data_IF_968295128653
#
_entry.id   IF_968295128653
#
_cell.length_a   1.000
_cell.length_b   1.000
_cell.length_c   1.000
_cell.angle_alpha   90.00
_cell.angle_beta   90.00
_cell.angle_gamma   90.00
#
_symmetry.space_group_name_H-M   'P 1'
#
loop_
_entity.id
_entity.type
_entity.pdbx_description
1 polymer ?
#
# COMPACT_ATOMS: atom_id res chain seq x y z
N UNK A 1 27.00 17.78 -17.29
CA UNK A 1 25.67 16.54 -17.31
C UNK A 1 25.19 15.90 -16.14
N UNK A 2 26.19 15.72 -15.23
CA UNK A 2 25.72 14.93 -14.11
C UNK A 2 24.96 15.53 -13.20
N UNK A 3 24.64 16.48 -12.94
CA UNK A 3 23.88 17.40 -11.80
C UNK A 3 22.03 16.76 -12.39
N UNK A 4 21.66 17.65 -13.60
CA UNK A 4 20.65 17.43 -14.43
C UNK A 4 20.01 16.23 -14.55
N UNK A 5 20.64 14.97 -14.58
CA UNK A 5 20.30 13.71 -14.61
C UNK A 5 20.13 13.01 -13.81
N UNK A 6 20.80 13.56 -12.37
CA UNK A 6 20.69 13.26 -10.82
C UNK A 6 19.07 13.93 -10.28
N UNK A 7 18.93 15.34 -11.26
CA UNK A 7 17.59 15.88 -10.43
C UNK A 7 16.92 15.03 -10.86
N UNK A 8 16.49 14.79 -12.30
CA UNK A 8 15.74 13.87 -13.00
C UNK A 8 14.96 12.35 -12.23
N UNK A 9 15.92 11.82 -11.91
CA UNK A 9 16.00 10.74 -11.53
C UNK A 9 15.81 10.87 -9.84
N UNK A 10 16.10 11.57 -9.56
CA UNK A 10 15.19 12.05 -7.75
C UNK A 10 13.57 12.62 -8.03
N UNK A 11 13.53 13.51 -9.41
CA UNK A 11 11.83 13.61 -9.98
C UNK A 11 11.01 12.73 -9.77
N UNK A 12 11.59 11.83 -10.63
CA UNK A 12 11.07 10.36 -10.96
C UNK A 12 10.75 9.39 -9.81
N UNK A 13 11.90 9.20 -9.07
CA UNK A 13 11.55 8.19 -7.69
C UNK A 13 10.94 9.17 -7.05
N UNK A 14 10.86 10.60 -6.66
CA UNK A 14 9.68 10.92 -5.70
C UNK A 14 8.25 10.90 -6.57
N UNK A 15 8.16 10.77 -7.94
CA UNK A 15 6.69 10.89 -8.39
C UNK A 15 6.61 9.03 -8.17
N UNK A 16 7.00 8.51 -8.29
CA UNK A 16 7.09 6.93 -8.03
C UNK A 16 7.23 6.32 -6.24
N UNK A 17 7.48 7.18 -5.80
CA UNK A 17 7.08 7.20 -4.24
C UNK A 17 5.45 7.50 -3.94
N UNK A 18 5.05 8.75 -4.58
CA UNK A 18 3.66 9.15 -4.46
C UNK A 18 2.96 8.31 -4.82
N UNK A 19 3.16 7.46 -5.76
CA UNK A 19 1.76 6.76 -6.63
C UNK A 19 1.84 5.62 -5.69
N UNK A 20 3.38 4.72 -5.08
CA UNK A 20 3.05 3.65 -4.09
C UNK A 20 2.11 4.54 -3.13
N UNK A 21 2.68 5.16 -2.29
CA UNK A 21 1.98 5.51 -1.01
C UNK A 21 0.27 6.20 -1.29
N UNK A 22 0.02 6.37 -2.35
CA UNK A 22 -1.67 6.63 -2.88
C UNK A 22 -2.45 5.08 -3.14
N UNK A 23 -1.19 4.20 -3.59
CA UNK A 23 -2.04 3.14 -4.07
C UNK A 23 -2.09 2.48 -2.12
N UNK A 24 -1.02 2.75 -1.37
CA UNK A 24 -1.29 1.95 0.05
C UNK A 24 -2.69 2.70 0.63
N UNK A 25 -2.65 4.22 0.31
CA UNK A 25 -4.31 4.68 0.86
C UNK A 25 -5.47 3.95 0.69
N UNK A 26 -5.40 3.84 -0.74
CA UNK A 26 -6.41 2.58 -1.82
C UNK A 26 -7.01 1.54 -1.32
N UNK A 27 -6.01 0.75 -0.68
CA UNK A 27 -5.95 -0.51 -0.11
C UNK A 27 -6.39 -0.05 1.42
N UNK A 28 -5.72 0.53 1.99
CA UNK A 28 -6.15 1.10 2.94
C UNK A 28 -8.05 1.40 3.52
N UNK A 29 -8.00 2.03 2.25
CA UNK A 29 -9.59 2.31 2.57
C UNK A 29 -10.31 1.49 2.15
N UNK A 30 -10.16 0.70 0.98
CA UNK A 30 -10.99 -0.77 0.74
C UNK A 30 -10.76 -1.69 1.82
N UNK A 31 -10.12 -1.90 2.53
CA UNK A 31 -10.30 -3.15 3.93
C UNK A 31 -11.11 -2.34 5.10
N UNK A 32 -10.94 -1.04 5.24
CA UNK A 32 -11.60 -0.46 6.15
C UNK A 32 -13.04 -0.76 5.57
N UNK A 33 -13.59 -0.52 4.72
CA UNK A 33 -14.76 -0.49 4.21
C UNK A 33 -15.24 -1.76 3.88
N UNK A 34 -14.39 -3.18 3.55
CA UNK A 34 -14.70 -4.82 3.62
C UNK A 34 -14.85 -4.95 4.76
N UNK A 35 -14.02 -4.53 6.02
CA UNK A 35 -14.27 -5.00 7.71
C UNK A 35 -15.82 -4.00 8.56
N UNK A 36 -16.23 -3.45 7.99
CA UNK A 36 -17.20 -2.27 8.04
C UNK A 36 -18.33 -3.64 7.41
N UNK A 37 -18.67 -3.72 6.63
CA UNK A 37 -19.46 -5.35 5.38
C UNK A 37 -19.56 -6.34 6.18
N UNK A 38 -18.21 -6.49 6.66
CA UNK A 38 -17.62 -8.06 7.62
C UNK A 38 -18.37 -7.94 8.84
N UNK A 39 -18.50 -6.19 9.89
CA UNK A 39 -19.07 -6.39 11.33
C UNK A 39 -20.56 -6.69 10.77
N UNK A 40 -21.30 -5.60 9.66
CA UNK A 40 -22.67 -6.12 9.19
C UNK A 40 -23.11 -7.20 8.99
N UNK A 41 -22.24 -7.80 8.55
CA UNK A 41 -22.99 -9.10 8.29
C UNK A 41 -22.94 -9.99 9.04
N UNK A 42 -22.31 -10.01 10.19
CA UNK A 42 -21.95 -10.38 11.18
C UNK A 42 -23.16 -10.50 12.36
N UNK A 43 -23.50 -9.13 12.17
CA UNK A 43 -24.46 -8.48 13.51
C UNK A 43 -25.90 -9.17 12.70
N UNK A 44 -26.30 -9.39 11.05
CA UNK A 44 -26.93 -9.87 10.89
C UNK A 44 -27.19 -11.26 11.21
N UNK A 45 -26.35 -12.20 10.97
CA UNK A 45 -26.34 -13.75 11.49
C UNK A 45 -26.58 -13.91 12.55
N UNK A 46 -26.65 -13.06 13.69
CA UNK A 46 -27.14 -13.52 15.06
C UNK A 46 -27.87 -13.71 15.74
N UNK A 47 -29.30 -13.56 14.44
CA UNK A 47 -30.50 -13.55 15.00
C UNK A 47 -31.32 -15.11 14.60
N UNK A 48 -30.08 -15.61 13.85
CA UNK A 48 -30.49 -16.99 12.91
C UNK A 48 -30.24 -18.28 13.45
N UNK A 49 -30.96 -19.50 13.11
CA UNK A 49 -30.60 -20.55 13.42
C UNK A 49 -29.45 -21.66 12.57
N UNK A 50 -28.47 -21.83 12.70
CA UNK A 50 -27.31 -22.77 12.46
C UNK A 50 -27.65 -23.19 11.49
N UNK A 51 -28.79 -23.82 11.17
CA UNK A 51 -29.48 -25.00 9.54
C UNK A 51 -29.97 -24.07 8.70
N UNK A 52 -29.87 -22.79 8.89
CA UNK A 52 -31.15 -21.69 7.80
C UNK A 52 -29.71 -21.84 6.65
N UNK A 53 -30.47 -22.24 5.26
CA UNK A 53 -29.95 -21.65 4.22
C UNK A 53 -29.29 -20.32 4.12
N UNK A 54 -29.54 -19.49 4.89
CA UNK A 54 -29.32 -18.29 4.63
C UNK A 54 -27.99 -18.21 5.54
N UNK A 55 -27.46 -18.73 6.58
CA UNK A 55 -26.05 -18.80 7.43
C UNK A 55 -25.34 -19.30 6.15
N UNK A 56 -25.59 -20.80 5.86
CA UNK A 56 -24.75 -21.21 5.41
C UNK A 56 -23.82 -20.28 3.96
N UNK A 57 -24.89 -19.39 3.31
CA UNK A 57 -24.43 -18.14 2.42
C UNK A 57 -23.51 -17.25 3.29
N UNK A 58 -23.77 -16.80 4.59
CA UNK A 58 -23.08 -15.66 4.93
C UNK A 58 -21.90 -16.36 5.13
N UNK A 59 -21.88 -17.46 5.64
CA UNK A 59 -20.42 -18.19 6.15
C UNK A 59 -19.37 -18.22 4.69
N UNK A 60 -20.08 -18.73 3.88
CA UNK A 60 -19.58 -18.58 2.11
C UNK A 60 -19.08 -17.06 2.20
N UNK A 61 -20.09 -15.99 2.04
CA UNK A 61 -19.71 -14.85 1.85
C UNK A 61 -18.53 -14.37 2.69
N UNK A 62 -18.51 -14.18 3.98
CA UNK A 62 -17.56 -13.96 5.30
C UNK A 62 -16.28 -15.14 4.82
N UNK A 63 -16.09 -16.06 4.53
CA UNK A 63 -14.94 -16.91 3.76
C UNK A 63 -14.55 -15.97 2.84
N UNK A 64 -14.98 -15.57 1.59
CA UNK A 64 -14.89 -15.12 0.59
C UNK A 64 -14.26 -13.79 0.49
N UNK A 65 -14.76 -12.86 2.18
CA UNK A 65 -14.37 -11.38 2.37
C UNK A 65 -13.23 -11.84 2.61
N UNK A 66 -12.54 -12.99 3.80
CA UNK A 66 -11.46 -12.91 4.60
C UNK A 66 -10.32 -13.86 3.24
N UNK A 67 -10.51 -13.91 1.76
CA UNK A 67 -9.51 -14.50 1.50
C UNK A 67 -9.44 -12.94 0.86
N UNK A 68 -10.04 -12.07 0.03
CA UNK A 68 -9.71 -10.62 -0.50
C UNK A 68 -9.20 -10.29 0.43
N UNK A 69 -9.41 -9.81 1.90
CA UNK A 69 -8.25 -9.28 2.58
C UNK A 69 -7.32 -9.36 2.98
N UNK A 70 -6.95 -11.39 2.77
CA UNK A 70 -5.24 -11.38 2.58
C UNK A 70 -5.20 -11.45 1.37
N UNK A 71 -5.23 -11.11 0.46
CA UNK A 71 -5.09 -10.70 -0.96
C UNK A 71 -5.01 -9.33 -1.28
N UNK A 72 -5.63 -8.21 -0.36
CA UNK A 72 -5.51 -6.89 -0.07
C UNK A 72 -4.02 -7.03 0.39
N UNK A 73 -4.12 -7.07 1.50
CA UNK A 73 -2.84 -7.47 2.40
C UNK A 73 -1.79 -7.71 1.86
N UNK A 74 -1.62 -8.71 1.65
CA UNK A 74 -0.04 -8.91 0.74
C UNK A 74 0.41 -8.18 -0.61
N UNK A 75 -1.23 -7.53 -0.88
CA UNK A 75 -0.69 -6.31 -2.05
C UNK A 75 -0.14 -5.01 -1.14
N UNK A 76 -0.78 -5.27 -0.20
CA UNK A 76 -0.30 -3.71 0.65
C UNK A 76 1.30 -4.09 1.16
N UNK A 77 1.63 -5.06 1.64
CA UNK A 77 2.77 -5.67 2.32
C UNK A 77 3.85 -5.22 0.68
N UNK A 78 3.49 -5.53 -0.52
CA UNK A 78 4.35 -5.31 -1.49
C UNK A 78 4.55 -4.13 -1.73
N UNK A 79 3.55 -3.42 -1.47
CA UNK A 79 3.79 -1.74 -1.95
C UNK A 79 4.77 -1.00 -1.05
N UNK A 80 4.34 -1.58 0.43
CA UNK A 80 5.30 -1.15 1.14
C UNK A 80 6.84 -1.84 0.95
N UNK A 81 6.69 -2.83 1.09
CA UNK A 81 8.16 -3.31 0.34
C UNK A 81 9.22 -2.33 -0.87
N UNK A 82 8.47 -2.38 -1.43
CA UNK A 82 8.37 -1.26 -2.73
C UNK A 82 9.06 0.16 -2.66
N UNK A 83 8.01 0.77 -1.79
CA UNK A 83 8.25 1.97 -0.77
C UNK A 83 9.48 1.88 -0.41
N UNK A 84 9.96 1.22 0.92
CA UNK A 84 10.95 1.25 1.58
C UNK A 84 12.48 0.74 0.54
N UNK A 85 12.40 0.28 -0.34
CA UNK A 85 13.46 0.08 -1.16
C UNK A 85 13.81 1.48 -2.05
N UNK A 86 12.63 2.46 -2.80
CA UNK A 86 12.70 3.46 -3.48
C UNK A 86 13.11 4.41 -2.57
N UNK A 87 12.62 4.48 -1.45
CA UNK A 87 12.99 5.61 -0.15
C UNK A 87 14.72 5.60 -0.09
N UNK A 88 15.01 4.45 0.03
CA UNK A 88 16.36 4.04 -0.12
C UNK A 88 17.52 4.91 -1.00
N UNK A 89 16.75 3.84 -2.49
CA UNK A 89 17.42 4.67 -3.58
C UNK A 89 17.15 6.14 -3.58
N UNK A 90 16.23 6.85 -3.25
CA UNK A 90 16.25 7.93 -3.03
C UNK A 90 16.89 8.87 -2.41
N UNK A 91 17.27 8.64 -0.95
CA UNK A 91 17.91 8.95 -0.02
C UNK A 91 19.34 8.75 -0.57
N UNK A 92 20.09 7.63 -0.94
CA UNK A 92 21.57 7.50 -1.55
C UNK A 92 21.46 8.25 -2.92
N UNK A 93 20.65 8.95 -3.88
CA UNK A 93 20.61 9.62 -5.03
C UNK A 93 20.90 11.36 -4.13
N UNK A 94 19.79 11.44 -3.10
CA UNK A 94 20.10 13.10 -2.69
C UNK A 94 21.75 12.93 -1.91
N UNK A 95 21.99 11.76 -1.43
CA UNK A 95 23.08 12.19 -0.84
C UNK A 95 24.17 12.66 -1.77
N UNK A 96 24.06 11.82 -2.80
CA UNK A 96 25.03 11.77 -3.99
C UNK A 96 25.31 13.33 -4.59
N UNK A 97 24.03 13.69 -4.97
CA UNK A 97 23.61 15.09 -5.46
C UNK A 97 24.39 16.01 -4.09
N UNK A 98 24.14 15.73 -2.70
CA UNK A 98 24.41 16.60 -1.92
C UNK A 98 26.22 16.59 -2.24
N UNK A 99 26.87 15.24 -2.19
CA UNK A 99 28.37 15.14 -1.89
C UNK A 99 28.97 15.89 -3.62
N UNK A 100 28.07 15.81 -4.69
CA UNK A 100 28.46 16.81 -5.87
C UNK A 100 28.39 18.36 -5.80
N UNK A 101 27.47 19.09 -5.35
CA UNK A 101 27.50 20.19 -5.00
C UNK A 101 28.41 20.60 -3.82
N UNK A 102 28.35 19.85 -2.70
CA UNK A 102 29.70 20.28 -2.11
C UNK A 102 31.27 20.39 -2.29
N UNK A 103 31.48 19.04 -3.38
CA UNK A 103 32.51 19.39 -4.09
C UNK A 103 32.80 20.33 -5.40
N UNK A 104 31.80 20.85 -5.76
CA UNK A 104 31.61 22.14 -6.85
C UNK A 104 31.43 23.32 -6.29
N UNK A 105 31.14 23.23 -5.26
CA UNK A 105 31.06 24.69 -4.30
C UNK A 105 32.38 24.59 -3.38
N UNK A 106 33.04 23.93 -2.96
CA UNK A 106 34.40 24.18 -2.47
C UNK A 106 35.96 24.18 -3.92
N UNK A 107 35.55 25.71 -4.27
CA UNK A 107 36.84 25.89 -5.11
C UNK A 107 37.36 27.89 -3.97
#
# INVERSE_FOLDING_TARGET
MGMATSQLRLMYLNAYRLDLEYKIQLITEAKMNLSKTCTDLLNVGTDLDADDPMVKKLEARKERLNVMEKKLDMQMQQYQNKLKMIDTEYSSCENLLQKNIDRSFKY
#
